data_IF_971182241365
#
_entry.id   IF_971182241365
#
_cell.length_a   1.000
_cell.length_b   1.000
_cell.length_c   1.000
_cell.angle_alpha   90.00
_cell.angle_beta   90.00
_cell.angle_gamma   90.00
#
_symmetry.space_group_name_H-M   'P 1'
#
loop_
_entity.id
_entity.type
_entity.pdbx_description
1 polymer ?
#
# COMPACT_ATOMS: atom_id res chain seq x y z
N UNK A 1 -63.86 -35.10 -93.56
CA UNK A 1 -64.26 -33.60 -92.39
C UNK A 1 -63.18 -33.80 -91.32
N UNK A 2 -61.92 -33.40 -92.09
CA UNK A 2 -61.28 -32.27 -92.79
C UNK A 2 -61.56 -31.31 -90.93
N UNK A 3 -59.89 -30.55 -90.96
CA UNK A 3 -59.71 -30.01 -91.62
C UNK A 3 -58.05 -29.97 -90.76
N UNK A 4 -57.11 -30.13 -91.77
CA UNK A 4 -55.37 -29.64 -91.28
C UNK A 4 -55.59 -28.42 -91.28
N UNK A 5 -55.56 -28.00 -90.32
CA UNK A 5 -55.97 -26.29 -90.21
C UNK A 5 -54.12 -26.04 -90.16
N UNK A 6 -53.86 -25.00 -91.21
CA UNK A 6 -52.40 -24.58 -91.75
C UNK A 6 -52.26 -24.46 -90.35
N UNK A 7 -50.93 -24.58 -89.70
CA UNK A 7 -49.98 -24.14 -88.25
C UNK A 7 -50.02 -22.63 -88.43
N UNK A 8 -50.09 -21.56 -89.58
CA UNK A 8 -49.81 -20.51 -89.90
C UNK A 8 -51.71 -19.64 -89.49
N UNK A 9 -52.84 -20.39 -89.22
CA UNK A 9 -53.70 -19.73 -89.19
C UNK A 9 -54.93 -20.50 -87.61
N UNK A 10 -53.89 -21.39 -86.92
CA UNK A 10 -54.14 -21.43 -85.61
C UNK A 10 -53.90 -20.42 -84.80
N UNK A 11 -54.90 -20.04 -83.51
CA UNK A 11 -54.80 -19.03 -82.42
C UNK A 11 -53.34 -19.37 -81.27
N UNK A 12 -53.51 -20.62 -81.07
CA UNK A 12 -52.38 -21.52 -80.57
C UNK A 12 -51.08 -21.53 -80.75
N UNK A 13 -50.62 -21.16 -82.66
CA UNK A 13 -49.21 -21.30 -82.96
C UNK A 13 -48.54 -19.97 -82.29
N UNK A 14 -49.29 -18.93 -83.01
CA UNK A 14 -49.10 -17.44 -82.15
C UNK A 14 -48.98 -16.82 -80.82
N UNK A 15 -49.68 -17.64 -79.98
CA UNK A 15 -49.61 -17.16 -78.74
C UNK A 15 -48.44 -18.65 -78.39
N UNK A 16 -48.00 -19.60 -78.89
CA UNK A 16 -46.74 -20.39 -78.28
C UNK A 16 -45.66 -19.68 -79.18
N UNK A 17 -46.01 -18.98 -79.99
CA UNK A 17 -44.53 -18.00 -80.38
C UNK A 17 -44.38 -16.64 -79.54
N UNK A 18 -45.54 -15.76 -79.11
CA UNK A 18 -45.40 -14.94 -78.36
C UNK A 18 -44.56 -14.91 -76.74
N UNK A 19 -45.45 -16.71 -76.41
CA UNK A 19 -44.24 -16.80 -74.86
C UNK A 19 -43.25 -17.58 -75.10
N UNK A 20 -42.69 -18.01 -76.41
CA UNK A 20 -41.18 -18.23 -76.13
C UNK A 20 -40.58 -17.37 -76.43
N UNK A 21 -41.02 -16.21 -77.41
CA UNK A 21 -40.20 -14.96 -77.43
C UNK A 21 -40.37 -14.20 -76.34
N UNK A 22 -41.36 -14.00 -75.39
CA UNK A 22 -41.44 -13.44 -73.93
C UNK A 22 -40.26 -14.22 -72.57
N UNK A 23 -40.30 -15.30 -73.00
CA UNK A 23 -39.33 -16.46 -72.34
C UNK A 23 -37.39 -16.08 -73.09
N UNK A 24 -37.43 -15.89 -74.08
CA UNK A 24 -36.08 -15.38 -74.48
C UNK A 24 -35.80 -13.86 -74.41
N UNK A 25 -37.01 -13.33 -74.45
CA UNK A 25 -36.45 -11.83 -74.03
C UNK A 25 -35.99 -11.84 -72.10
N UNK A 26 -36.54 -12.70 -71.30
CA UNK A 26 -36.40 -13.14 -70.12
C UNK A 26 -35.20 -13.18 -69.64
N UNK A 27 -34.65 -14.46 -70.43
CA UNK A 27 -33.37 -15.32 -70.40
C UNK A 27 -32.46 -14.36 -70.70
N UNK A 28 -32.65 -13.32 -71.90
CA UNK A 28 -31.43 -11.84 -72.83
C UNK A 28 -31.38 -10.98 -71.44
N UNK A 29 -32.63 -11.04 -71.11
CA UNK A 29 -32.79 -9.47 -69.92
C UNK A 29 -32.02 -10.38 -68.89
N UNK A 30 -31.29 -11.65 -68.49
CA UNK A 30 -30.53 -12.08 -67.46
C UNK A 30 -31.35 -12.08 -65.84
N UNK A 31 -33.33 -11.82 -66.28
CA UNK A 31 -33.77 -11.41 -64.94
C UNK A 31 -33.20 -13.21 -64.11
N UNK A 32 -33.06 -14.06 -64.66
CA UNK A 32 -32.90 -15.18 -63.26
C UNK A 32 -31.59 -15.47 -62.89
N UNK A 33 -30.39 -14.80 -63.55
CA UNK A 33 -29.58 -14.48 -62.77
C UNK A 33 -29.06 -13.43 -62.17
N UNK A 34 -30.00 -12.29 -62.24
CA UNK A 34 -30.12 -11.43 -61.15
C UNK A 34 -30.80 -12.53 -59.40
N UNK A 35 -31.76 -13.42 -59.59
CA UNK A 35 -32.23 -13.26 -58.54
C UNK A 35 -31.55 -14.93 -57.67
N UNK A 36 -30.29 -15.43 -59.02
CA UNK A 36 -29.35 -16.16 -58.52
C UNK A 36 -28.59 -15.55 -57.84
N UNK A 37 -28.07 -14.23 -57.76
CA UNK A 37 -27.24 -13.31 -57.71
C UNK A 37 -27.40 -12.82 -56.25
N UNK A 38 -28.67 -12.60 -56.27
CA UNK A 38 -29.53 -11.94 -55.10
C UNK A 38 -29.44 -13.30 -53.67
N UNK A 39 -29.86 -14.47 -54.37
CA UNK A 39 -29.65 -15.71 -53.24
C UNK A 39 -28.09 -15.77 -52.55
N UNK A 40 -27.24 -15.87 -53.56
CA UNK A 40 -25.97 -16.19 -53.30
C UNK A 40 -25.64 -14.71 -52.10
N UNK A 41 -25.78 -13.47 -52.94
CA UNK A 41 -25.52 -12.61 -51.80
C UNK A 41 -25.67 -12.84 -50.58
N UNK A 42 -27.38 -13.40 -50.16
CA UNK A 42 -27.71 -13.78 -49.16
C UNK A 42 -27.61 -14.81 -48.18
N UNK A 43 -26.73 -15.88 -48.62
CA UNK A 43 -26.42 -16.63 -48.17
C UNK A 43 -24.85 -16.55 -48.08
N UNK A 44 -23.88 -15.77 -48.85
CA UNK A 44 -22.82 -15.36 -47.70
C UNK A 44 -22.94 -13.90 -46.83
N UNK A 45 -23.92 -13.45 -46.75
CA UNK A 45 -24.14 -12.67 -45.87
C UNK A 45 -24.57 -13.32 -44.54
N UNK A 46 -25.45 -14.56 -44.49
CA UNK A 46 -25.74 -15.82 -43.24
C UNK A 46 -24.13 -15.96 -42.97
N UNK A 47 -23.50 -16.54 -43.99
CA UNK A 47 -22.28 -17.65 -43.67
C UNK A 47 -21.41 -16.43 -43.12
N UNK A 48 -21.24 -14.99 -43.45
CA UNK A 48 -20.22 -14.04 -42.54
C UNK A 48 -20.91 -13.64 -41.04
N UNK A 49 -22.59 -13.79 -40.94
CA UNK A 49 -23.17 -13.16 -39.68
C UNK A 49 -22.61 -14.36 -38.93
N UNK A 50 -22.80 -15.88 -39.10
CA UNK A 50 -22.57 -17.25 -38.60
C UNK A 50 -20.71 -17.37 -38.32
N UNK A 51 -20.44 -17.05 -38.75
CA UNK A 51 -18.77 -17.15 -38.29
C UNK A 51 -18.36 -15.66 -37.55
N UNK A 52 -18.81 -14.95 -37.89
CA UNK A 52 -18.78 -13.47 -36.84
C UNK A 52 -19.79 -14.10 -35.39
N UNK A 53 -20.70 -14.63 -35.16
CA UNK A 53 -21.11 -14.99 -34.44
C UNK A 53 -20.44 -16.22 -33.38
N UNK A 54 -20.14 -17.08 -34.29
CA UNK A 54 -19.24 -18.40 -33.64
C UNK A 54 -17.40 -17.87 -33.35
N UNK A 55 -16.98 -16.59 -33.77
CA UNK A 55 -15.66 -15.83 -33.25
C UNK A 55 -16.01 -15.26 -32.20
N UNK A 56 -16.93 -14.72 -32.08
CA UNK A 56 -17.40 -13.81 -30.97
C UNK A 56 -17.93 -14.74 -30.09
N UNK A 57 -18.49 -16.09 -29.92
CA UNK A 57 -18.66 -17.10 -29.19
C UNK A 57 -17.41 -17.64 -28.05
N UNK A 58 -16.42 -17.67 -29.18
CA UNK A 58 -14.89 -18.29 -28.77
C UNK A 58 -14.57 -17.24 -27.84
N UNK A 59 -14.65 -16.18 -28.57
CA UNK A 59 -13.52 -14.76 -28.25
C UNK A 59 -14.58 -14.81 -26.39
N UNK A 60 -15.69 -14.42 -25.91
CA UNK A 60 -16.71 -15.18 -24.98
C UNK A 60 -16.40 -15.43 -24.16
N UNK A 61 -16.16 -17.31 -24.79
CA UNK A 61 -15.42 -18.06 -23.81
C UNK A 61 -14.18 -17.82 -23.34
N UNK A 62 -13.03 -17.50 -24.42
CA UNK A 62 -11.33 -17.75 -24.32
C UNK A 62 -11.50 -16.74 -22.74
N UNK A 63 -12.77 -15.07 -22.67
CA UNK A 63 -12.69 -14.43 -22.04
C UNK A 63 -12.98 -14.72 -20.82
N UNK A 64 -14.01 -15.51 -20.36
CA UNK A 64 -14.75 -16.11 -19.12
C UNK A 64 -13.54 -16.76 -18.72
N UNK A 65 -13.09 -18.11 -19.37
CA UNK A 65 -11.80 -18.54 -18.94
C UNK A 65 -10.64 -18.00 -18.45
N UNK A 66 -10.36 -16.59 -18.90
CA UNK A 66 -9.55 -15.72 -18.21
C UNK A 66 -9.54 -15.12 -17.37
N UNK A 67 -11.20 -14.60 -17.41
CA UNK A 67 -11.40 -13.96 -15.67
C UNK A 67 -11.19 -14.91 -14.50
N UNK A 68 -11.53 -16.25 -15.06
CA UNK A 68 -11.83 -17.59 -14.00
C UNK A 68 -10.63 -17.79 -13.76
N UNK A 69 -9.30 -17.87 -14.43
CA UNK A 69 -7.75 -18.26 -13.95
C UNK A 69 -7.32 -17.12 -13.29
N UNK A 70 -7.75 -15.75 -13.80
CA UNK A 70 -7.36 -14.52 -13.05
C UNK A 70 -7.73 -14.33 -11.64
N UNK A 71 -9.50 -14.69 -11.32
CA UNK A 71 -9.87 -14.92 -9.92
C UNK A 71 -9.24 -16.09 -9.62
N UNK A 72 -8.85 -17.00 -9.80
CA UNK A 72 -8.41 -18.15 -9.03
C UNK A 72 -6.74 -17.83 -8.51
N UNK A 73 -5.98 -16.61 -9.46
CA UNK A 73 -4.78 -16.27 -9.15
C UNK A 73 -5.09 -15.62 -8.44
N UNK A 74 -6.04 -14.22 -8.41
CA UNK A 74 -5.58 -13.51 -6.79
C UNK A 74 -6.18 -14.12 -5.83
N UNK A 75 -7.31 -14.89 -5.66
CA UNK A 75 -7.51 -15.36 -4.70
C UNK A 75 -6.25 -16.17 -3.50
N UNK A 76 -5.80 -16.96 -5.05
CA UNK A 76 -4.06 -17.29 -4.01
C UNK A 76 -3.38 -16.70 -3.78
N UNK A 77 -3.02 -15.54 -4.77
CA UNK A 77 -2.10 -14.20 -4.11
C UNK A 77 -2.55 -13.39 -2.62
N UNK A 78 -3.85 -13.24 -3.43
CA UNK A 78 -4.19 -12.69 -1.42
C UNK A 78 -3.57 -13.55 -0.23
N UNK A 79 -4.96 -15.19 -0.24
CA UNK A 79 -4.30 -15.99 0.67
C UNK A 79 -2.51 -15.92 1.05
N UNK A 80 -1.79 -15.76 0.19
CA UNK A 80 -0.18 -16.05 0.21
C UNK A 80 0.28 -14.65 1.06
N UNK A 81 -0.39 -13.16 0.52
CA UNK A 81 -0.04 -12.19 1.17
C UNK A 81 -0.75 -12.42 2.98
N UNK A 82 -1.85 -12.37 2.70
CA UNK A 82 -2.09 -12.83 4.03
C UNK A 82 -1.66 -13.87 5.55
N UNK A 83 -1.07 -14.60 4.55
CA UNK A 83 -0.19 -15.98 5.31
C UNK A 83 1.35 -15.12 5.33
N UNK A 84 1.84 -14.54 4.98
CA UNK A 84 3.12 -13.66 4.63
C UNK A 84 3.23 -12.91 6.10
N UNK A 85 2.07 -11.83 5.75
CA UNK A 85 1.79 -10.57 6.65
C UNK A 85 1.74 -11.03 8.26
N UNK A 86 1.11 -12.14 7.73
CA UNK A 86 0.54 -12.72 9.45
C UNK A 86 2.14 -13.50 10.39
N UNK A 87 3.05 -13.68 9.44
CA UNK A 87 4.47 -14.42 9.78
C UNK A 87 5.56 -13.34 9.81
N UNK A 88 5.10 -11.87 9.11
CA UNK A 88 5.83 -10.90 9.61
C UNK A 88 5.55 -10.39 10.77
N UNK A 89 4.44 -9.73 10.88
CA UNK A 89 3.78 -9.31 12.37
C UNK A 89 3.96 -10.10 13.41
N UNK A 90 4.03 -11.33 13.23
CA UNK A 90 4.49 -12.51 14.52
C UNK A 90 5.81 -12.00 14.41
N UNK A 91 6.98 -12.35 13.85
CA UNK A 91 8.51 -11.58 14.15
C UNK A 91 8.24 -10.06 14.31
N UNK A 92 7.74 -9.08 13.83
CA UNK A 92 7.93 -7.38 14.25
C UNK A 92 7.57 -7.89 15.43
N UNK A 93 6.57 -8.69 15.96
CA UNK A 93 6.22 -8.47 17.94
C UNK A 93 6.99 -8.76 18.65
N UNK A 94 7.92 -10.01 18.11
CA UNK A 94 8.87 -10.26 18.68
C UNK A 94 9.91 -9.80 19.10
N UNK A 95 10.75 -9.11 18.20
CA UNK A 95 11.67 -8.02 17.78
C UNK A 95 11.28 -6.95 18.75
N UNK A 96 9.97 -6.61 18.55
CA UNK A 96 9.83 -5.50 19.62
C UNK A 96 9.77 -5.42 20.81
N UNK A 97 9.25 -6.86 20.84
CA UNK A 97 9.37 -7.26 22.83
C UNK A 97 10.63 -7.17 23.30
N UNK A 98 11.57 -7.60 22.43
CA UNK A 98 13.29 -7.64 22.71
C UNK A 98 13.30 -6.32 22.79
N UNK A 99 12.91 -5.84 22.45
CA UNK A 99 13.56 -3.99 22.15
C UNK A 99 13.11 -3.51 22.88
N UNK A 100 11.87 -3.40 23.30
CA UNK A 100 11.32 -2.95 24.83
C UNK A 100 11.51 -3.32 26.00
N UNK A 101 12.08 -4.73 26.30
CA UNK A 101 12.25 -5.05 27.36
C UNK A 101 14.01 -4.33 27.47
N UNK A 102 14.52 -4.56 26.52
CA UNK A 102 15.89 -3.37 26.32
C UNK A 102 15.98 -1.98 26.84
N UNK A 103 14.74 -1.36 25.95
CA UNK A 103 14.75 0.18 26.45
C UNK A 103 14.26 0.57 27.93
N UNK A 104 13.72 -0.83 28.80
CA UNK A 104 12.97 -0.47 29.80
C UNK A 104 13.80 -0.79 30.67
N UNK A 105 15.08 -1.92 30.53
CA UNK A 105 15.95 -2.07 31.42
C UNK A 105 17.08 -1.36 31.19
N UNK A 106 17.59 -0.26 30.40
CA UNK A 106 18.34 0.30 29.79
C UNK A 106 17.66 1.68 31.07
N UNK A 107 16.33 2.25 30.87
CA UNK A 107 15.68 3.27 31.33
C UNK A 107 15.80 2.97 33.00
N UNK A 108 15.34 2.12 33.03
CA UNK A 108 15.69 1.23 34.64
C UNK A 108 17.19 1.61 35.27
N UNK A 109 17.85 1.37 34.61
CA UNK A 109 19.40 1.70 34.97
C UNK A 109 19.70 3.00 34.99
N UNK A 110 19.44 3.90 34.02
CA UNK A 110 19.94 5.76 34.05
C UNK A 110 18.68 6.42 35.19
N UNK A 111 17.24 5.54 35.55
CA UNK A 111 16.75 6.04 36.89
C UNK A 111 17.60 5.85 38.30
N UNK A 112 17.97 4.76 38.04
CA UNK A 112 18.99 4.24 39.31
C UNK A 112 19.69 4.86 39.53
N UNK A 113 20.83 5.47 38.10
CA UNK A 113 22.03 6.58 38.57
C UNK A 113 21.50 7.78 38.68
N UNK A 114 20.46 8.35 37.92
CA UNK A 114 20.36 9.78 38.91
C UNK A 114 19.95 9.78 40.00
N UNK A 115 19.01 8.46 41.18
CA UNK A 115 18.79 8.52 41.95
C UNK A 115 20.03 8.36 43.03
N UNK A 116 21.07 7.61 42.64
CA UNK A 116 22.31 7.50 43.20
C UNK A 116 23.32 9.28 43.09
N UNK A 117 23.28 9.63 42.33
CA UNK A 117 23.71 10.80 41.90
C UNK A 117 23.08 12.19 42.89
N UNK A 118 21.72 11.74 42.97
CA UNK A 118 20.85 12.61 43.89
C UNK A 118 21.23 12.54 45.03
N UNK A 119 21.08 11.70 45.54
CA UNK A 119 21.81 10.71 47.19
C UNK A 119 23.13 11.59 47.22
N UNK A 120 23.84 11.09 46.44
CA UNK A 120 25.68 11.80 46.68
C UNK A 120 25.35 13.54 46.83
N UNK A 121 24.60 14.18 45.94
CA UNK A 121 24.28 15.91 45.91
C UNK A 121 23.45 15.91 46.98
N UNK A 122 22.12 15.39 47.32
CA UNK A 122 21.92 15.83 49.15
C UNK A 122 22.63 15.17 50.34
N UNK A 123 23.69 13.93 50.39
CA UNK A 123 24.94 13.79 51.37
C UNK A 123 25.66 15.25 51.37
N UNK A 124 26.34 15.54 50.23
CA UNK A 124 26.98 16.62 50.03
C UNK A 124 26.58 18.12 50.66
N UNK A 125 25.15 18.12 50.35
CA UNK A 125 24.76 19.29 50.64
C UNK A 125 24.53 19.35 52.44
N UNK A 126 24.10 18.46 52.83
CA UNK A 126 24.08 17.63 54.28
C UNK A 126 24.99 18.39 54.94
N UNK A 127 26.09 17.95 54.19
CA UNK A 127 27.27 17.86 54.85
C UNK A 127 27.63 19.75 54.75
N UNK A 128 27.66 20.12 53.93
CA UNK A 128 28.04 21.65 54.21
C UNK A 128 27.34 22.50 54.82
N UNK A 129 25.69 22.47 54.76
CA UNK A 129 25.13 22.70 56.07
C UNK A 129 25.53 22.30 57.55
N UNK A 130 25.78 21.12 57.54
CA UNK A 130 26.51 20.85 59.05
C UNK A 130 27.35 21.98 59.16
N UNK A 131 28.68 22.00 58.74
CA UNK A 131 29.55 22.34 58.62
C UNK A 131 29.09 23.94 58.59
N UNK A 132 28.49 24.45 58.07
CA UNK A 132 27.99 25.70 58.26
C UNK A 132 27.40 26.17 59.47
N UNK A 133 26.14 25.11 59.70
CA UNK A 133 25.95 25.95 61.44
C UNK A 133 26.95 25.30 62.20
N UNK A 134 28.03 24.82 62.31
CA UNK A 134 28.59 24.25 63.01
C UNK A 134 29.70 25.40 63.22
N UNK A 135 30.33 26.28 62.12
CA UNK A 135 31.17 27.24 61.91
C UNK A 135 30.41 28.38 62.64
N UNK A 136 29.30 28.57 62.29
CA UNK A 136 28.32 29.48 62.81
C UNK A 136 28.38 29.32 64.42
N UNK A 137 27.77 28.22 65.04
CA UNK A 137 28.09 28.09 66.57
C UNK A 137 29.19 28.32 67.25
N UNK A 138 30.20 27.67 66.64
CA UNK A 138 31.83 27.77 67.34
C UNK A 138 32.11 29.33 66.81
N UNK A 139 31.54 30.38 66.22
CA UNK A 139 32.17 32.20 66.31
C UNK A 139 30.93 32.07 67.13
N UNK A 140 29.82 31.70 67.23
CA UNK A 140 28.79 32.88 68.46
C UNK A 140 29.50 32.45 69.41
N UNK A 141 29.77 31.00 69.88
CA UNK A 141 30.47 30.55 71.16
C UNK A 141 31.97 30.90 71.35
N UNK A 142 33.11 31.41 70.79
CA UNK A 142 34.20 32.15 70.87
C UNK A 142 33.74 33.41 71.36
N UNK A 143 32.45 34.39 70.51
CA UNK A 143 32.30 35.66 70.85
C UNK A 143 31.62 35.57 72.25
N UNK A 144 31.19 34.44 72.91
CA UNK A 144 30.36 34.66 74.33
C UNK A 144 31.15 34.60 75.54
N UNK A 145 32.70 33.70 74.92
CA UNK A 145 33.51 33.55 76.01
C UNK A 145 34.99 34.41 75.75
N UNK A 146 34.82 35.33 74.64
CA UNK A 146 36.12 35.93 74.67
C UNK A 146 36.21 37.16 75.56
N UNK A 147 36.97 37.49 76.17
CA UNK A 147 37.47 38.11 77.30
C UNK A 147 39.05 39.37 76.57
N UNK A 148 38.60 39.97 77.24
CA UNK A 148 39.21 41.52 76.48
C UNK A 148 40.75 40.99 76.86
N UNK A 149 41.35 40.12 77.73
CA UNK A 149 42.66 39.41 77.70
C UNK A 149 42.95 38.54 76.46
N UNK A 150 42.26 38.07 76.13
CA UNK A 150 42.13 37.05 75.40
C UNK A 150 42.72 37.47 74.01
N UNK A 151 41.74 38.55 73.84
CA UNK A 151 41.92 39.62 72.43
C UNK A 151 43.00 39.99 72.07
N UNK A 152 43.93 40.48 72.99
CA UNK A 152 45.20 41.01 73.10
C UNK A 152 46.31 40.33 73.13
N UNK A 153 45.78 39.33 73.19
CA UNK A 153 46.70 37.78 73.54
C UNK A 153 46.62 36.92 71.87
N UNK A 154 45.49 37.49 71.08
CA UNK A 154 45.49 36.82 69.83
C UNK A 154 45.80 37.51 68.65
N UNK A 155 45.65 39.01 69.27
CA UNK A 155 46.76 40.29 68.04
C UNK A 155 48.16 40.17 68.34
N UNK A 156 48.82 39.92 69.78
CA UNK A 156 49.91 40.17 69.73
C UNK A 156 50.22 38.24 68.63
N UNK A 157 49.62 36.98 68.88
CA UNK A 157 50.24 35.83 68.27
C UNK A 157 49.88 36.18 66.62
N UNK A 158 49.39 36.85 66.19
CA UNK A 158 48.80 37.33 65.14
C UNK A 158 49.83 37.70 64.59
N UNK A 159 50.33 38.99 65.05
CA UNK A 159 51.49 39.99 64.58
C UNK A 159 52.83 39.20 64.16
N UNK A 160 53.15 38.05 65.51
CA UNK A 160 54.19 37.55 65.62
C UNK A 160 54.37 36.34 64.60
N UNK A 161 53.38 35.94 64.23
CA UNK A 161 52.98 34.74 62.74
C UNK A 161 53.50 35.53 61.84
N UNK A 162 52.82 36.45 61.42
CA UNK A 162 53.72 37.40 60.22
C UNK A 162 54.14 37.71 60.15
N UNK A 163 55.67 38.21 61.61
CA UNK A 163 56.22 38.31 61.42
C UNK A 163 57.38 36.92 60.89
N UNK A 164 57.57 35.56 61.55
CA UNK A 164 57.75 34.44 61.04
C UNK A 164 57.77 34.28 60.05
N UNK A 165 56.93 34.37 58.89
CA UNK A 165 56.32 34.53 57.50
C UNK A 165 57.16 35.53 56.66
N UNK A 166 57.76 36.36 57.00
CA UNK A 166 58.33 37.72 56.66
C UNK A 166 60.00 37.86 56.50
N UNK A 167 60.06 36.83 57.65
CA UNK A 167 61.53 36.46 57.82
C UNK A 167 61.76 35.39 57.10
#
# INVERSE_FOLDING_TARGET
MEEHVSFWADPATWVSFAVTLFFILIIWKKVPAIFAKLLDERSLAIEEQLENARSLSEEAAALLAKYERDQHAAEKQAAELMENAKAEVKLMIAENKVNIEEVAKRRAEVATQKIAQAEAAAIKEIRSLTVSVATSAARDLIKANLKDADQDALIKSGTDSLDAKLH
#
